data_IF_236850587541
#
_entry.id   IF_236850587541
#
_cell.length_a   1.000
_cell.length_b   1.000
_cell.length_c   1.000
_cell.angle_alpha   90.00
_cell.angle_beta   90.00
_cell.angle_gamma   90.00
#
_symmetry.space_group_name_H-M   'P 1'
#
loop_
_entity.id
_entity.type
_entity.pdbx_description
1 polymer ?
#
# COMPACT_ATOMS: atom_id res chain seq x y z
N UNK A 1 5.68 -11.26 10.76
CA UNK A 1 6.16 -10.33 10.76
C UNK A 1 6.68 -10.28 9.27
N UNK A 2 7.29 -11.60 8.72
CA UNK A 2 7.77 -11.81 7.35
C UNK A 2 7.55 -12.59 6.40
N UNK A 3 6.26 -13.05 6.36
CA UNK A 3 5.44 -13.44 5.78
C UNK A 3 4.84 -12.35 4.87
N UNK A 4 4.33 -10.99 5.17
CA UNK A 4 3.92 -9.90 4.55
C UNK A 4 5.14 -8.68 3.57
N UNK A 5 6.44 -9.13 4.01
CA UNK A 5 6.92 -8.43 3.34
C UNK A 5 7.41 -9.41 1.45
N UNK A 6 6.85 -10.63 1.47
CA UNK A 6 6.82 -11.22 0.43
C UNK A 6 7.92 -11.92 0.07
N UNK A 7 9.25 -11.75 1.31
CA UNK A 7 10.76 -12.50 1.27
C UNK A 7 10.74 -13.64 1.26
N UNK A 8 10.21 -15.00 0.53
CA UNK A 8 9.97 -16.32 0.67
C UNK A 8 11.50 -16.85 0.65
N UNK A 9 12.73 -16.51 0.39
CA UNK A 9 13.97 -17.59 0.76
C UNK A 9 14.94 -16.57 0.52
N UNK A 10 16.06 -16.35 1.31
CA UNK A 10 16.91 -15.51 1.28
C UNK A 10 18.00 -16.65 1.30
N UNK A 11 19.05 -16.42 0.30
CA UNK A 11 20.00 -17.72 0.00
C UNK A 11 21.25 -17.52 1.86
N UNK A 12 22.01 -18.36 1.68
CA UNK A 12 22.73 -18.43 3.50
C UNK A 12 24.13 -17.23 3.04
N UNK A 13 23.99 -16.72 2.54
CA UNK A 13 25.37 -15.52 2.22
C UNK A 13 24.82 -14.18 1.98
N UNK A 14 23.32 -13.55 1.90
CA UNK A 14 23.00 -12.05 1.78
C UNK A 14 23.28 -11.31 2.27
N UNK A 15 24.07 -10.37 2.41
CA UNK A 15 24.53 -8.74 3.30
C UNK A 15 23.94 -7.83 2.69
N UNK A 16 22.86 -7.86 1.92
CA UNK A 16 21.30 -6.88 1.75
C UNK A 16 20.16 -7.42 0.75
N UNK A 17 19.21 -6.70 1.60
CA UNK A 17 18.21 -6.99 0.88
C UNK A 17 17.47 -5.78 0.15
N UNK A 18 17.03 -5.48 -1.03
CA UNK A 18 16.16 -4.63 -1.68
C UNK A 18 14.98 -4.73 -1.48
N UNK A 19 13.44 -4.42 -1.38
CA UNK A 19 12.18 -4.70 -1.10
C UNK A 19 11.91 -3.74 -1.55
N UNK A 20 9.96 -3.71 -2.55
CA UNK A 20 9.01 -2.95 -3.31
C UNK A 20 8.11 -3.58 -2.84
N UNK A 21 7.63 -4.70 -1.78
CA UNK A 21 6.61 -5.05 -1.70
C UNK A 21 5.07 -4.35 -0.63
N UNK A 22 5.45 -3.60 -0.02
CA UNK A 22 4.76 -2.86 0.90
C UNK A 22 4.79 -1.74 -0.20
N UNK A 23 3.61 -0.56 -0.06
CA UNK A 23 4.03 1.08 -0.30
C UNK A 23 3.97 1.43 1.05
N UNK A 24 5.19 1.38 2.08
CA UNK A 24 5.46 2.59 3.14
C UNK A 24 5.48 3.76 2.50
N UNK A 25 4.39 4.77 3.13
CA UNK A 25 4.51 6.22 3.24
C UNK A 25 6.10 6.57 3.73
N UNK A 26 6.96 5.68 3.62
CA UNK A 26 8.11 6.11 4.15
C UNK A 26 9.53 5.16 3.93
N UNK A 27 10.33 5.83 2.99
CA UNK A 27 11.70 5.76 2.84
C UNK A 27 12.32 5.28 3.51
N UNK A 28 12.94 4.56 4.21
CA UNK A 28 13.56 3.87 5.12
C UNK A 28 14.67 2.76 4.72
N UNK A 29 15.90 3.41 4.96
CA UNK A 29 17.10 2.27 5.01
C UNK A 29 17.30 2.06 6.90
N UNK A 30 17.81 1.10 7.16
CA UNK A 30 17.89 -0.01 8.32
C UNK A 30 18.36 -1.08 8.19
N UNK A 31 19.40 -1.23 9.26
CA UNK A 31 20.08 -2.79 9.36
C UNK A 31 19.13 -4.03 10.37
N UNK A 32 19.02 -4.79 9.83
CA UNK A 32 18.22 -6.10 10.23
C UNK A 32 18.74 -7.19 10.51
N UNK A 33 18.47 -7.97 11.79
CA UNK A 33 19.32 -9.31 11.91
C UNK A 33 18.75 -10.62 11.33
N UNK A 34 19.13 -10.95 10.22
CA UNK A 34 18.28 -12.42 10.07
C UNK A 34 18.99 -13.87 10.91
N UNK A 35 18.30 -13.90 11.42
CA UNK A 35 18.93 -15.44 12.13
C UNK A 35 18.04 -17.08 11.58
N UNK A 36 18.95 -17.74 11.28
CA UNK A 36 18.75 -19.02 10.26
C UNK A 36 19.70 -19.76 10.90
N UNK A 37 19.36 -21.04 11.34
CA UNK A 37 20.15 -22.42 11.58
C UNK A 37 21.63 -21.68 12.55
N UNK A 38 21.34 -21.09 13.35
CA UNK A 38 22.65 -20.81 14.48
C UNK A 38 23.72 -20.17 14.10
N UNK A 39 23.61 -19.02 12.92
CA UNK A 39 24.56 -17.77 12.11
C UNK A 39 23.41 -16.86 12.45
N UNK A 40 24.12 -15.53 13.34
CA UNK A 40 23.23 -14.77 13.25
C UNK A 40 23.89 -13.30 11.31
N UNK A 41 22.98 -12.97 10.93
CA UNK A 41 23.56 -12.73 9.80
C UNK A 41 23.16 -10.78 10.12
N UNK A 42 23.91 -10.00 9.80
CA UNK A 42 23.57 -8.95 9.37
C UNK A 42 23.69 -8.57 8.43
N UNK A 43 22.16 -8.03 7.89
CA UNK A 43 21.46 -7.84 6.53
C UNK A 43 20.80 -6.54 6.55
N UNK A 44 21.17 -5.33 5.39
CA UNK A 44 20.90 -4.37 5.81
C UNK A 44 19.53 -4.37 4.83
N UNK A 45 18.44 -3.72 5.20
CA UNK A 45 17.39 -3.68 4.36
C UNK A 45 16.70 -2.12 4.01
N UNK A 46 16.71 -1.60 2.38
CA UNK A 46 16.11 -0.75 1.67
C UNK A 46 15.09 -0.36 1.37
N UNK A 47 14.49 0.80 0.95
CA UNK A 47 13.29 1.02 0.60
C UNK A 47 13.30 2.16 0.11
N UNK A 48 12.93 3.05 -1.06
CA UNK A 48 12.95 4.03 -1.26
C UNK A 48 11.53 4.68 -1.48
N UNK A 49 10.60 4.12 -0.65
CA UNK A 49 8.99 4.25 -0.91
C UNK A 49 8.38 4.22 -2.23
N UNK A 50 7.84 4.51 -2.68
CA UNK A 50 6.95 4.54 -4.41
C UNK A 50 7.26 6.22 -5.10
N UNK A 51 6.43 5.46 -6.43
CA UNK A 51 6.01 7.12 -6.90
C UNK A 51 7.69 7.59 -7.52
N UNK A 52 8.65 6.75 -7.48
CA UNK A 52 9.84 7.48 -7.65
C UNK A 52 10.34 9.18 -7.02
N UNK A 53 9.02 9.51 -6.31
CA UNK A 53 9.63 10.47 -4.80
C UNK A 53 10.70 10.89 -4.82
N UNK A 54 11.54 9.39 -4.03
CA UNK A 54 12.76 9.38 -3.78
C UNK A 54 14.06 8.79 -4.47
N UNK A 55 14.80 9.19 -4.63
CA UNK A 55 15.87 7.81 -5.12
C UNK A 55 16.72 7.96 -4.15
N UNK A 56 16.91 6.03 -3.91
CA UNK A 56 17.63 5.63 -2.88
C UNK A 56 19.12 5.73 -2.89
N UNK A 57 19.72 6.77 -2.03
CA UNK A 57 20.92 6.60 -1.92
C UNK A 57 22.05 6.03 -1.25
N UNK A 58 22.61 5.48 -1.41
CA UNK A 58 23.38 4.16 -0.19
C UNK A 58 24.35 3.75 -0.55
N UNK A 59 25.70 4.11 0.28
CA UNK A 59 26.96 3.53 0.34
C UNK A 59 27.22 2.32 1.13
N UNK A 60 27.91 0.73 1.12
CA UNK A 60 27.74 -0.16 1.77
C UNK A 60 29.80 0.04 1.86
N UNK A 61 29.96 -0.60 3.06
CA UNK A 61 31.61 -1.06 3.32
C UNK A 61 31.88 -2.50 3.10
N UNK A 62 32.40 -3.05 2.91
CA UNK A 62 32.57 -4.39 2.86
C UNK A 62 34.40 -4.84 3.62
N UNK A 63 34.46 -5.86 4.48
CA UNK A 63 35.40 -6.12 4.55
C UNK A 63 36.37 -6.91 3.50
N UNK A 64 37.63 -7.37 3.57
CA UNK A 64 38.36 -7.79 2.83
C UNK A 64 38.13 -9.40 2.37
N UNK A 65 37.23 -10.05 3.13
CA UNK A 65 35.89 -11.09 3.31
C UNK A 65 35.08 -11.04 2.42
N UNK A 66 34.44 -9.89 2.13
CA UNK A 66 33.31 -9.54 1.95
C UNK A 66 31.97 -9.26 2.73
N UNK A 67 32.48 -9.90 4.04
CA UNK A 67 31.49 -9.37 4.94
C UNK A 67 31.07 -7.92 5.61
N UNK A 68 29.72 -7.60 5.61
CA UNK A 68 29.00 -6.07 6.09
C UNK A 68 30.02 -5.46 6.85
N UNK A 69 30.45 -4.39 6.99
CA UNK A 69 31.02 -3.22 7.98
C UNK A 69 30.49 -2.48 8.59
N UNK A 70 29.80 -1.71 7.53
CA UNK A 70 29.18 -0.15 7.96
C UNK A 70 28.54 0.40 6.34
N UNK A 71 27.34 1.01 6.65
CA UNK A 71 26.63 1.78 5.56
C UNK A 71 26.18 3.45 6.06
N UNK A 72 26.25 4.38 4.68
CA UNK A 72 25.73 5.42 5.09
C UNK A 72 25.02 5.86 3.52
N UNK A 73 24.06 6.78 3.66
CA UNK A 73 23.12 7.26 2.99
C UNK A 73 21.59 7.15 3.39
N UNK A 74 21.32 8.53 2.32
CA UNK A 74 19.78 8.13 2.79
C UNK A 74 18.98 8.71 1.45
N UNK A 75 17.60 8.31 1.42
CA UNK A 75 17.04 8.95 0.23
C UNK A 75 16.76 9.77 -0.02
N UNK A 76 16.88 10.50 -1.42
CA UNK A 76 16.97 11.76 -1.71
C UNK A 76 15.47 11.87 -2.12
N UNK A 77 15.06 12.72 -1.66
CA UNK A 77 14.08 13.74 -2.33
C UNK A 77 13.91 14.24 -3.47
N UNK A 78 13.45 13.74 -4.54
CA UNK A 78 13.58 14.50 -5.89
C UNK A 78 12.42 15.41 -6.20
N UNK A 79 12.93 16.73 -5.77
CA UNK A 79 11.89 18.37 -5.82
C UNK A 79 12.72 19.31 -6.72
N UNK A 80 11.99 20.11 -6.69
CA UNK A 80 12.32 21.10 -7.84
C UNK A 80 13.59 21.92 -8.06
N UNK A 81 14.45 21.41 -6.49
CA UNK A 81 16.06 21.89 -6.70
C UNK A 81 16.76 20.97 -7.15
N UNK A 82 16.25 19.87 -7.88
CA UNK A 82 17.50 19.03 -8.43
C UNK A 82 16.96 19.24 -10.08
N UNK A 83 17.76 19.84 -10.87
CA UNK A 83 17.34 19.60 -12.37
C UNK A 83 16.70 18.73 -12.98
N UNK A 84 15.83 18.89 -14.22
CA UNK A 84 15.61 17.87 -14.96
C UNK A 84 16.78 17.69 -15.63
N UNK A 85 17.38 16.76 -16.23
CA UNK A 85 17.81 16.14 -17.46
C UNK A 85 17.75 16.87 -18.19
N UNK A 86 18.19 17.76 -19.18
CA UNK A 86 17.47 18.96 -20.64
C UNK A 86 17.36 17.36 -21.54
N UNK A 87 18.18 16.71 -22.17
CA UNK A 87 18.93 15.85 -23.15
C UNK A 87 17.32 14.77 -22.77
N UNK A 88 16.78 14.32 -21.43
CA UNK A 88 16.20 13.57 -21.08
C UNK A 88 14.69 14.04 -21.25
N UNK A 89 14.47 15.41 -21.00
CA UNK A 89 13.39 16.12 -21.10
C UNK A 89 13.23 16.37 -22.29
N UNK A 90 14.05 16.97 -23.11
CA UNK A 90 13.69 17.21 -24.47
C UNK A 90 13.18 15.57 -25.18
N UNK A 91 14.00 14.50 -25.46
CA UNK A 91 13.74 13.14 -25.42
C UNK A 91 11.93 13.05 -25.20
N UNK A 92 11.61 13.18 -24.23
CA UNK A 92 10.50 12.55 -23.07
C UNK A 92 9.13 14.03 -23.72
N UNK A 93 9.09 15.10 -24.62
CA UNK A 93 8.48 16.11 -24.58
C UNK A 93 7.13 15.73 -25.57
N UNK A 94 7.64 14.86 -26.88
CA UNK A 94 6.67 14.22 -27.76
C UNK A 94 5.73 13.30 -27.32
N UNK A 95 6.17 12.40 -26.37
CA UNK A 95 5.70 11.63 -25.32
C UNK A 95 4.84 12.65 -24.15
N UNK A 96 5.52 13.21 -23.56
CA UNK A 96 4.38 14.26 -22.51
C UNK A 96 3.52 15.15 -22.90
N UNK A 97 3.95 15.35 -24.55
CA UNK A 97 2.67 16.42 -25.11
C UNK A 97 1.33 15.23 -25.48
N UNK A 98 1.53 14.04 -26.17
CA UNK A 98 0.18 12.84 -26.47
C UNK A 98 -0.58 12.55 -24.77
N UNK A 99 0.49 12.50 -23.58
CA UNK A 99 -0.35 11.87 -22.80
C UNK A 99 -1.08 12.95 -22.10
N UNK A 100 -0.40 14.43 -22.25
CA UNK A 100 -1.01 15.75 -21.78
C UNK A 100 -2.56 15.75 -22.62
N UNK A 101 -2.38 15.47 -23.88
CA UNK A 101 -3.78 15.79 -24.82
C UNK A 101 -4.73 14.66 -24.27
N UNK A 102 -4.32 13.18 -24.14
CA UNK A 102 -5.08 12.18 -23.69
C UNK A 102 -5.92 12.45 -22.00
N UNK A 103 -4.88 13.16 -21.08
CA UNK A 103 -5.37 13.22 -19.60
C UNK A 103 -5.32 14.47 -19.55
N UNK A 104 -5.95 15.26 -20.26
CA UNK A 104 -6.99 16.63 -20.13
C UNK A 104 -8.11 16.33 -21.04
N UNK A 105 -8.58 15.59 -21.73
CA UNK A 105 -9.85 15.20 -22.03
C UNK A 105 -11.26 15.41 -20.93
N UNK A 106 -11.97 16.22 -20.80
CA UNK A 106 -12.81 16.92 -19.79
C UNK A 106 -13.97 15.60 -19.57
N UNK A 107 -14.37 15.22 -18.95
CA UNK A 107 -15.21 14.34 -18.46
C UNK A 107 -16.59 14.82 -18.16
N UNK A 108 -16.28 15.48 -16.94
CA UNK A 108 -17.49 15.66 -15.97
C UNK A 108 -16.90 16.75 -14.88
N UNK A 109 -17.73 17.30 -13.32
CA UNK A 109 -17.06 18.09 -12.96
C UNK A 109 -17.52 17.50 -11.40
N UNK A 110 -16.70 17.88 -10.22
CA UNK A 110 -17.54 17.54 -8.70
C UNK A 110 -17.55 18.94 -8.01
N UNK A 111 -18.51 18.97 -7.15
CA UNK A 111 -18.41 20.53 -6.41
C UNK A 111 -17.49 20.16 -4.98
N UNK A 112 -16.97 18.36 -4.89
CA UNK A 112 -16.53 18.74 -3.42
C UNK A 112 -15.36 17.68 -3.71
N UNK A 113 -13.80 18.18 -3.14
CA UNK A 113 -12.71 17.02 -3.44
C UNK A 113 -13.28 15.76 -2.64
N UNK A 114 -12.97 14.85 -3.13
CA UNK A 114 -12.64 13.39 -2.86
C UNK A 114 -11.66 12.64 -2.65
N UNK A 115 -11.24 12.44 -1.19
CA UNK A 115 -10.10 11.88 -0.74
C UNK A 115 -9.63 10.61 -0.65
N UNK A 116 -8.56 10.23 -1.30
CA UNK A 116 -8.29 8.64 -0.97
C UNK A 116 -7.90 8.43 -0.06
N UNK A 117 -7.69 9.19 0.61
CA UNK A 117 -6.80 8.94 2.34
C UNK A 117 -8.12 8.38 3.01
N UNK A 118 -9.41 8.74 3.18
CA UNK A 118 -10.95 8.52 4.04
C UNK A 118 -10.81 6.95 3.15
N UNK A 119 -10.48 6.59 2.57
CA UNK A 119 -11.07 5.41 2.43
C UNK A 119 -11.29 3.78 3.07
N UNK A 120 -9.45 4.37 3.77
CA UNK A 120 -9.06 3.48 4.91
C UNK A 120 -9.81 3.28 6.02
N UNK A 121 -10.24 4.31 6.30
CA UNK A 121 -11.08 4.52 7.78
C UNK A 121 -12.32 4.28 8.26
N UNK A 122 -12.96 3.94 6.92
CA UNK A 122 -14.38 3.67 6.39
C UNK A 122 -15.04 3.64 5.40
N UNK A 123 -16.32 4.36 5.25
CA UNK A 123 -17.15 4.84 4.02
C UNK A 123 -16.69 5.89 3.59
N UNK A 124 -15.91 6.20 2.36
CA UNK A 124 -15.42 7.08 1.47
C UNK A 124 -16.28 7.48 0.14
N UNK A 125 -16.53 8.69 -0.44
CA UNK A 125 -17.35 9.38 -1.37
C UNK A 125 -16.87 9.04 -2.41
N UNK A 126 -15.24 8.68 -2.92
CA UNK A 126 -14.87 7.45 -3.92
C UNK A 126 -15.37 6.56 -3.81
N UNK A 127 -15.47 5.84 -2.69
CA UNK A 127 -16.02 4.47 -2.81
C UNK A 127 -17.37 4.13 -2.83
N UNK A 128 -18.28 5.27 -2.47
CA UNK A 128 -19.38 5.26 -2.88
C UNK A 128 -19.77 5.65 -4.39
N UNK A 129 -18.94 6.84 -5.42
CA UNK A 129 -19.11 6.57 -6.33
C UNK A 129 -18.66 5.65 -7.06
N UNK A 130 -17.99 4.90 -7.24
CA UNK A 130 -17.15 3.91 -7.91
C UNK A 130 -18.32 2.49 -7.46
N UNK A 131 -18.94 2.23 -6.53
CA UNK A 131 -20.03 1.38 -6.06
C UNK A 131 -21.03 1.52 -6.50
N UNK A 132 -21.28 2.43 -6.85
CA UNK A 132 -22.37 3.26 -7.38
C UNK A 132 -22.58 3.33 -9.12
N UNK A 133 -21.51 3.83 -9.53
CA UNK A 133 -21.26 3.21 -10.65
C UNK A 133 -21.37 2.13 -11.18
N UNK A 134 -20.89 1.18 -10.37
CA UNK A 134 -21.11 -0.41 -11.07
C UNK A 134 -22.01 -1.00 -10.73
N UNK A 135 -23.14 -0.66 -9.81
CA UNK A 135 -24.77 -0.92 -9.41
C UNK A 135 -25.11 -0.38 -10.47
N UNK A 136 -25.05 0.78 -11.27
CA UNK A 136 -25.69 1.58 -12.54
C UNK A 136 -25.26 0.77 -13.69
N UNK A 137 -23.91 0.13 -14.13
CA UNK A 137 -23.82 -0.32 -15.40
C UNK A 137 -24.12 -1.62 -15.12
N UNK A 138 -24.49 -2.34 -14.46
CA UNK A 138 -24.99 -3.72 -14.58
C UNK A 138 -26.75 -3.99 -14.03
N UNK A 139 -27.35 -2.67 -13.78
CA UNK A 139 -28.55 -2.53 -14.24
C UNK A 139 -29.01 -2.05 -15.80
N UNK A 140 -28.08 -1.53 -16.47
CA UNK A 140 -27.87 -1.32 -17.34
C UNK A 140 -27.74 -2.45 -18.79
N UNK A 141 -26.70 -3.20 -18.26
CA UNK A 141 -25.81 -4.54 -18.62
C UNK A 141 -27.06 -5.77 -19.03
N UNK A 142 -28.07 -5.58 -18.01
CA UNK A 142 -29.28 -6.77 -17.83
C UNK A 142 -30.45 -6.12 -18.00
N UNK A 143 -30.71 -4.98 -18.16
CA UNK A 143 -32.18 -4.39 -18.14
C UNK A 143 -33.27 -5.06 -17.89
N UNK A 144 -32.75 -5.47 -16.33
CA UNK A 144 -33.91 -6.09 -15.34
C UNK A 144 -34.04 -5.57 -13.78
N UNK A 145 -34.74 -4.95 -12.99
CA UNK A 145 -35.07 -4.41 -11.68
C UNK A 145 -34.49 -5.51 -10.60
N UNK A 146 -33.22 -5.58 -11.07
CA UNK A 146 -32.61 -6.75 -10.16
C UNK A 146 -31.66 -5.62 -9.24
N UNK A 147 -31.59 -6.00 -7.90
CA UNK A 147 -31.14 -5.75 -6.85
C UNK A 147 -29.55 -6.16 -6.88
N UNK A 148 -29.13 -5.54 -7.02
CA UNK A 148 -27.46 -5.36 -7.37
C UNK A 148 -26.86 -4.66 -6.31
N UNK A 149 -26.02 -5.67 -5.64
CA UNK A 149 -24.99 -5.04 -4.47
C UNK A 149 -23.25 -5.15 -4.95
N UNK A 150 -22.14 -3.95 -4.85
CA UNK A 150 -21.13 -3.88 -4.84
C UNK A 150 -20.75 -4.16 -4.50
N UNK A 151 -19.10 -4.51 -4.71
CA UNK A 151 -18.02 -4.19 -3.83
C UNK A 151 -16.46 -3.68 -4.34
N UNK A 152 -15.89 -3.16 -4.11
CA UNK A 152 -14.59 -2.48 -4.31
C UNK A 152 -13.37 -2.17 -3.47
N UNK A 153 -12.47 -2.95 -3.11
CA UNK A 153 -11.52 -2.91 -2.21
C UNK A 153 -11.07 -1.89 -2.27
N UNK A 154 -10.56 -1.67 -1.26
CA UNK A 154 -9.53 0.36 -1.10
C UNK A 154 -8.57 -0.06 -1.67
N UNK A 155 -7.58 -1.32 -1.75
CA UNK A 155 -6.37 -1.59 -2.56
C UNK A 155 -7.09 -1.04 -4.27
N UNK A 156 -7.70 -1.12 -4.71
CA UNK A 156 -8.26 -0.44 -6.25
C UNK A 156 -8.27 1.04 -6.16
N UNK A 157 -8.88 0.93 -5.02
CA UNK A 157 -8.18 2.98 -5.54
C UNK A 157 -7.28 3.64 -5.08
N UNK A 158 -6.53 3.93 -6.37
CA UNK A 158 -5.29 5.04 -6.23
C UNK A 158 -5.15 6.40 -6.20
N UNK A 159 -5.93 7.38 -6.32
CA UNK A 159 -5.47 8.68 -6.56
C UNK A 159 -6.93 9.42 -5.78
N UNK A 160 -6.64 10.49 -5.32
CA UNK A 160 -7.56 11.17 -5.45
C UNK A 160 -8.70 12.15 -6.37
N UNK A 161 -9.87 12.54 -6.20
CA UNK A 161 -10.21 13.48 -7.46
C UNK A 161 -10.89 15.05 -7.02
N UNK A 162 -10.43 15.90 -7.14
CA UNK A 162 -10.11 17.18 -6.76
C UNK A 162 -11.32 17.88 -7.05
N UNK A 163 -12.03 18.72 -6.60
CA UNK A 163 -12.99 19.76 -6.82
C UNK A 163 -13.13 20.51 -7.90
N UNK A 164 -13.81 20.28 -9.08
CA UNK A 164 -13.52 20.96 -9.99
C UNK A 164 -13.91 20.09 -11.60
N UNK A 165 -13.18 19.90 -12.29
CA UNK A 165 -13.28 19.41 -13.58
C UNK A 165 -12.50 18.30 -13.21
N UNK A 166 -12.84 17.06 -13.43
CA UNK A 166 -12.92 15.85 -13.91
C UNK A 166 -12.52 15.49 -15.01
N UNK A 167 -11.47 14.86 -15.17
CA UNK A 167 -10.62 14.76 -16.73
C UNK A 167 -10.29 12.96 -17.06
N UNK A 168 -10.48 12.65 -18.12
CA UNK A 168 -9.48 11.15 -17.84
C UNK A 168 -7.97 10.99 -17.68
N UNK A 169 -7.29 12.18 -17.56
CA UNK A 169 -6.42 11.65 -16.56
C UNK A 169 -6.66 11.28 -15.21
N UNK A 170 -7.53 11.61 -14.30
CA UNK A 170 -7.84 11.66 -12.91
C UNK A 170 -8.72 10.22 -12.99
N UNK A 171 -9.68 9.89 -13.87
CA UNK A 171 -10.04 8.59 -13.64
C UNK A 171 -8.57 7.48 -14.39
N UNK A 172 -7.89 7.71 -14.60
CA UNK A 172 -6.66 6.86 -15.29
C UNK A 172 -5.90 6.87 -14.25
N UNK A 173 -5.58 7.88 -13.58
CA UNK A 173 -4.69 7.85 -11.85
C UNK A 173 -5.93 7.37 -10.60
N UNK A 174 -7.02 6.99 -10.89
CA UNK A 174 -8.01 6.91 -9.66
C UNK A 174 -7.97 5.15 -9.92
N UNK A 175 -8.06 4.68 -11.25
CA UNK A 175 -8.11 3.22 -11.27
C UNK A 175 -7.11 2.73 -12.52
N UNK A 176 -5.61 2.57 -11.96
CA UNK A 176 -4.73 2.33 -13.01
C UNK A 176 -4.69 1.25 -14.01
N UNK A 177 -5.34 0.07 -12.91
CA UNK A 177 -5.13 -1.18 -13.70
C UNK A 177 -6.86 -1.31 -14.60
N UNK A 178 -7.21 -0.57 -14.90
CA UNK A 178 -8.12 -0.48 -15.86
C UNK A 178 -8.84 -2.44 -15.38
N UNK A 179 -9.41 -2.99 -14.62
CA UNK A 179 -9.62 -3.84 -14.46
C UNK A 179 -11.49 -3.98 -15.25
N UNK A 180 -11.33 -5.38 -15.44
CA UNK A 180 -12.96 -5.88 -16.26
C UNK A 180 -13.57 -5.53 -15.00
N UNK A 181 -15.08 -5.84 -14.88
CA UNK A 181 -16.27 -5.27 -14.17
C UNK A 181 -17.23 -6.49 -14.27
N UNK A 182 -17.41 -7.82 -13.21
CA UNK A 182 -17.81 -8.80 -13.36
C UNK A 182 -19.42 -8.76 -12.92
N UNK A 183 -20.27 -9.05 -13.38
CA UNK A 183 -21.90 -9.81 -12.76
C UNK A 183 -22.08 -11.10 -11.88
N UNK A 184 -22.21 -11.40 -11.02
CA UNK A 184 -22.32 -12.35 -10.63
C UNK A 184 -23.71 -12.89 -9.60
N UNK A 185 -23.87 -14.34 -9.70
CA UNK A 185 -24.81 -14.44 -8.62
C UNK A 185 -24.17 -15.43 -7.30
N UNK A 186 -24.62 -15.61 -5.95
CA UNK A 186 -23.62 -15.65 -4.68
C UNK A 186 -24.51 -15.99 -3.56
N UNK A 187 -24.19 -17.04 -2.91
CA UNK A 187 -24.46 -17.08 -1.33
C UNK A 187 -24.30 -15.88 -0.60
N UNK A 188 -25.29 -15.59 0.53
CA UNK A 188 -25.45 -14.46 1.26
C UNK A 188 -24.03 -14.62 2.46
N UNK A 189 -23.98 -16.06 2.49
CA UNK A 189 -22.85 -16.70 3.35
C UNK A 189 -21.43 -16.13 2.67
N UNK A 190 -20.98 -16.17 1.86
CA UNK A 190 -20.02 -15.42 1.34
C UNK A 190 -19.68 -14.08 1.25
N UNK A 191 -21.22 -13.41 1.01
CA UNK A 191 -21.10 -11.81 1.13
C UNK A 191 -20.59 -11.43 2.70
N UNK A 192 -21.17 -12.04 4.13
CA UNK A 192 -20.78 -12.05 5.14
C UNK A 192 -19.38 -12.49 5.30
N UNK A 193 -18.45 -13.65 4.57
CA UNK A 193 -17.51 -13.83 4.75
C UNK A 193 -16.36 -12.53 4.24
N UNK A 194 -16.90 -12.24 3.42
CA UNK A 194 -15.89 -11.18 2.32
C UNK A 194 -16.03 -9.84 3.69
N UNK A 195 -17.07 -9.54 4.00
CA UNK A 195 -17.43 -8.47 4.83
C UNK A 195 -16.45 -8.38 5.98
N UNK A 196 -16.33 -9.58 6.33
CA UNK A 196 -15.24 -10.13 7.73
C UNK A 196 -14.21 -10.15 7.22
N UNK A 197 -13.92 -10.05 6.40
CA UNK A 197 -11.74 -10.50 5.62
C UNK A 197 -11.99 -8.67 5.01
N UNK A 198 -12.87 -8.01 4.96
CA UNK A 198 -12.25 -6.65 4.86
C UNK A 198 -12.29 -5.72 6.15
N UNK A 199 -12.09 -6.16 7.07
CA UNK A 199 -11.76 -5.99 8.42
C UNK A 199 -10.64 -6.63 9.17
N UNK A 200 -10.17 -7.36 8.66
CA UNK A 200 -8.66 -8.49 9.26
C UNK A 200 -7.55 -7.27 8.69
N UNK A 201 -6.93 -8.20 9.44
CA UNK A 201 -5.18 -7.62 9.31
C UNK A 201 -5.42 -5.88 9.62
N UNK A 202 -5.92 -5.33 10.28
CA UNK A 202 -6.24 -3.58 9.90
C UNK A 202 -5.17 -2.95 10.77
N UNK A 203 -4.28 -2.30 10.05
CA UNK A 203 -2.81 -1.36 10.37
C UNK A 203 -3.02 -1.09 11.60
N UNK A 204 -4.21 -0.58 12.28
CA UNK A 204 -4.10 0.27 13.34
C UNK A 204 -5.96 -0.26 14.06
N UNK A 205 -6.01 0.12 15.03
CA UNK A 205 -7.10 -0.61 15.69
C UNK A 205 -8.00 1.25 16.40
N UNK A 206 -7.55 1.78 16.31
CA UNK A 206 -7.20 3.52 17.05
C UNK A 206 -6.80 4.12 16.30
N UNK A 207 -7.10 5.01 15.18
CA UNK A 207 -8.44 5.02 15.05
C UNK A 207 -8.10 3.71 13.91
N UNK A 208 -9.35 3.39 13.68
CA UNK A 208 -9.16 1.87 12.60
C UNK A 208 -9.00 2.32 11.41
N UNK A 209 -7.85 1.31 10.75
CA UNK A 209 -7.34 1.16 9.93
C UNK A 209 -7.00 0.21 8.50
N UNK A 210 -8.15 -0.24 7.61
CA UNK A 210 -8.11 -1.18 7.16
C UNK A 210 -7.69 -0.90 5.81
N UNK A 211 -6.19 -2.13 5.47
CA UNK A 211 -5.85 -1.93 4.00
C UNK A 211 -6.64 -2.53 2.70
N UNK A 212 -7.63 -2.86 3.00
CA UNK A 212 -8.52 -4.39 2.76
C UNK A 212 -10.42 -3.94 2.69
N UNK A 213 -10.16 -2.25 3.37
CA UNK A 213 -12.08 -2.11 3.45
C UNK A 213 -12.46 -2.27 2.13
N UNK A 214 -13.85 -3.25 2.33
CA UNK A 214 -14.73 -2.80 1.25
C UNK A 214 -15.42 -1.40 1.04
N UNK A 215 -15.72 -0.72 0.00
CA UNK A 215 -16.68 -0.21 -0.05
C UNK A 215 -17.99 -0.50 -0.69
N UNK A 216 -19.04 -0.09 -0.69
CA UNK A 216 -20.09 -1.12 -1.28
C UNK A 216 -21.22 -0.08 -1.29
N UNK A 217 -22.15 -0.45 -2.40
CA UNK A 217 -23.26 0.08 -2.76
C UNK A 217 -24.36 -1.38 -2.32
N UNK A 218 -25.52 -0.93 -2.14
CA UNK A 218 -27.11 -2.00 -2.34
C UNK A 218 -26.78 -2.46 -0.88
N UNK A 219 -25.98 -2.49 -0.10
CA UNK A 219 -26.46 -3.03 1.31
C UNK A 219 -25.56 -2.00 2.23
N UNK A 220 -25.85 -2.03 3.95
CA UNK A 220 -25.40 -1.05 4.68
C UNK A 220 -24.79 -2.81 5.95
N UNK A 221 -23.36 -2.21 6.10
CA UNK A 221 -22.36 -2.63 7.23
C UNK A 221 -22.31 -2.12 8.08
N UNK A 222 -22.39 -2.66 10.05
CA UNK A 222 -21.42 -2.27 10.53
C UNK A 222 -20.76 -3.51 11.48
N UNK A 223 -19.45 -2.54 11.75
CA UNK A 223 -18.60 -3.51 12.19
C UNK A 223 -18.06 -2.54 13.85
N UNK A 224 -17.76 -4.11 14.67
CA UNK A 224 -17.36 -3.50 15.84
C UNK A 224 -15.87 -4.34 15.81
N UNK A 225 -14.86 -3.54 15.99
CA UNK A 225 -13.49 -3.95 15.78
C UNK A 225 -12.68 -4.60 16.55
N UNK A 226 -13.39 -4.22 18.33
CA UNK A 226 -12.60 -4.66 19.00
C UNK A 226 -13.30 -6.34 19.23
N UNK A 227 -13.93 -6.45 18.54
CA UNK A 227 -14.41 -7.97 18.70
C UNK A 227 -13.62 -8.70 17.94
N UNK A 228 -13.49 -10.31 18.23
CA UNK A 228 -12.60 -11.76 17.76
C UNK A 228 -12.33 -11.13 16.13
N UNK A 229 -11.53 -11.95 15.40
CA UNK A 229 -11.81 -11.86 13.86
C UNK A 229 -12.87 -12.85 13.53
N UNK A 230 -13.54 -12.28 11.67
CA UNK A 230 -14.91 -13.31 11.91
C UNK A 230 -16.05 -12.89 12.32
N UNK A 231 -15.94 -12.33 13.86
CA UNK A 231 -17.19 -12.16 14.77
C UNK A 231 -17.51 -10.08 14.50
N UNK A 232 -16.94 -9.49 13.52
CA UNK A 232 -16.63 -8.33 13.72
C UNK A 232 -18.02 -7.68 13.30
N UNK A 233 -19.13 -7.72 12.20
CA UNK A 233 -20.01 -7.65 12.03
C UNK A 233 -21.19 -7.13 13.09
N UNK A 234 -22.13 -6.56 13.42
CA UNK A 234 -23.04 -6.44 13.86
C UNK A 234 -24.30 -5.79 13.63
N UNK A 235 -24.31 -5.79 12.26
CA UNK A 235 -25.39 -5.42 11.54
C UNK A 235 -24.66 -5.56 10.31
N UNK A 236 -25.99 -6.04 9.44
CA UNK A 236 -26.02 -6.15 7.96
C UNK A 236 -26.84 -6.51 7.19
N UNK A 237 -27.50 -5.02 6.55
CA UNK A 237 -28.69 -4.72 6.23
C UNK A 237 -28.74 -4.25 4.28
N UNK A 238 -29.40 -5.36 3.63
CA UNK A 238 -29.84 -4.93 2.60
C UNK A 238 -30.81 -4.10 1.85
N UNK A 239 -30.52 -3.64 0.89
CA UNK A 239 -31.30 -2.49 -0.01
C UNK A 239 -32.02 -1.69 0.83
N UNK A 240 -33.01 -0.60 0.50
CA UNK A 240 -33.60 0.24 0.70
C UNK A 240 -34.39 -0.41 2.03
N UNK A 241 -35.36 -1.70 1.95
CA UNK A 241 -35.72 -2.36 3.23
C UNK A 241 -34.95 -2.99 4.23
N UNK A 242 -34.12 -2.37 4.15
CA UNK A 242 -32.82 -3.11 5.35
C UNK A 242 -33.11 -3.85 6.27
N UNK A 243 -33.37 -5.13 5.44
CA UNK A 243 -33.59 -6.67 5.06
C UNK A 243 -32.10 -7.09 5.86
N UNK A 244 -32.59 -8.31 7.02
CA UNK A 244 -30.88 -8.50 7.00
C UNK A 244 -30.64 -9.63 6.36
N UNK A 245 -29.36 -9.68 5.62
CA UNK A 245 -28.47 -10.57 5.18
C UNK A 245 -29.02 -12.11 5.31
N UNK A 246 -30.05 -12.93 4.53
CA UNK A 246 -29.58 -14.66 5.06
C UNK A 246 -28.74 -15.02 3.87
N UNK A 247 -28.05 -15.81 4.92
CA UNK A 247 -26.79 -16.56 4.36
C UNK A 247 -26.95 -17.44 3.56
N UNK A 248 -28.64 -18.62 3.46
CA UNK A 248 -28.65 -19.10 2.25
C UNK A 248 -29.19 -18.44 1.03
N UNK A 249 -29.74 -16.99 1.24
CA UNK A 249 -30.32 -16.63 -0.24
C UNK A 249 -29.36 -16.41 -0.98
N UNK A 250 -29.39 -16.23 -2.47
CA UNK A 250 -28.82 -16.13 -3.42
C UNK A 250 -29.53 -14.32 -3.72
N UNK A 251 -27.80 -13.53 -4.10
CA UNK A 251 -28.13 -12.68 -4.36
C UNK A 251 -26.60 -12.02 -5.67
N UNK A 252 -27.67 -10.95 -6.15
CA UNK A 252 -26.80 -10.08 -7.77
C UNK A 252 -25.81 -9.40 -7.07
N UNK A 253 -23.82 -9.76 -7.25
CA UNK A 253 -22.95 -8.79 -7.05
C UNK A 253 -22.90 -8.46 -8.72
N UNK A 254 -22.49 -7.36 -8.22
CA UNK A 254 -21.33 -6.46 -9.41
C UNK A 254 -19.72 -6.33 -8.33
N UNK A 255 -18.51 -6.02 -9.50
CA UNK A 255 -17.67 -6.20 -8.72
C UNK A 255 -16.31 -6.04 -9.69
N UNK A 256 -14.92 -5.98 -9.32
CA UNK A 256 -13.51 -5.47 -10.05
C UNK A 256 -13.13 -7.40 -10.35
N UNK A 257 -13.08 -7.87 -11.55
CA UNK A 257 -12.65 -9.09 -11.66
C UNK A 257 -11.53 -9.51 -11.04
N UNK A 258 -10.56 -8.64 -10.55
CA UNK A 258 -9.69 -9.21 -9.28
C UNK A 258 -9.63 -9.07 -8.31
N UNK A 259 -11.33 -8.17 -7.64
CA UNK A 259 -12.06 -8.68 -6.34
C UNK A 259 -13.01 -10.21 -6.49
N UNK A 260 -13.65 -10.79 -7.30
CA UNK A 260 -14.44 -11.66 -7.70
C UNK A 260 -13.63 -12.76 -8.11
N UNK A 261 -12.17 -12.85 -8.38
CA UNK A 261 -11.43 -13.65 -8.40
C UNK A 261 -10.73 -14.05 -7.11
N UNK A 262 -10.60 -13.76 -6.48
CA UNK A 262 -10.15 -13.98 -4.98
C UNK A 262 -8.91 -12.96 -4.70
N UNK A 263 -8.80 -12.18 -5.47
CA UNK A 263 -7.29 -11.25 -4.84
C UNK A 263 -7.56 -10.50 -3.73
N UNK A 264 -6.23 -10.10 -3.13
CA UNK A 264 -6.31 -9.87 -1.59
C UNK A 264 -7.11 -10.38 -0.33
N UNK A 265 -6.87 -12.01 -0.96
CA UNK A 265 -7.52 -13.23 0.08
C UNK A 265 -8.88 -13.40 -0.15
N UNK A 266 -10.40 -12.46 -0.75
CA UNK A 266 -10.93 -12.40 -1.00
C UNK A 266 -11.64 -13.80 -1.39
N UNK A 267 -11.20 -15.00 -1.20
CA UNK A 267 -11.69 -16.66 -2.09
C UNK A 267 -12.91 -16.84 -1.71
N UNK A 268 -13.22 -16.29 -0.64
CA UNK A 268 -14.90 -16.85 -0.58
C UNK A 268 -15.70 -16.50 -2.26
N UNK A 269 -15.23 -15.08 -2.84
CA UNK A 269 -16.21 -14.53 -4.06
C UNK A 269 -15.72 -15.72 -5.30
N UNK A 270 -14.64 -16.21 -5.46
CA UNK A 270 -14.08 -17.22 -6.43
C UNK A 270 -14.87 -18.50 -5.84
N UNK A 271 -15.30 -18.92 -4.76
CA UNK A 271 -15.50 -20.31 -4.52
C UNK A 271 -16.80 -20.13 -4.42
N UNK A 272 -17.72 -18.95 -4.39
CA UNK A 272 -19.20 -18.53 -3.91
C UNK A 272 -19.79 -18.24 -5.70
N UNK A 273 -18.81 -17.30 -5.84
CA UNK A 273 -19.63 -17.02 -7.39
C UNK A 273 -20.29 -18.08 -8.89
N UNK A 274 -21.33 -18.09 -9.15
CA UNK A 274 -21.18 -18.71 -10.42
C UNK A 274 -22.32 -17.56 -11.44
N UNK A 275 -22.60 -18.00 -12.58
CA UNK A 275 -23.30 -16.84 -13.53
C UNK A 275 -23.01 -15.87 -13.58
N UNK A 276 -21.49 -16.09 -13.91
CA UNK A 276 -20.63 -14.68 -13.83
C UNK A 276 -20.55 -14.32 -15.64
N UNK A 277 -20.55 -12.77 -15.39
CA UNK A 277 -20.39 -12.03 -17.08
C UNK A 277 -19.70 -10.90 -16.76
N UNK A 278 -18.38 -10.43 -17.87
CA UNK A 278 -17.95 -9.73 -17.86
C UNK A 278 -19.23 -8.34 -18.58
N UNK A 279 -18.76 -7.33 -17.95
CA UNK A 279 -19.75 -6.13 -18.29
C UNK A 279 -19.13 -4.95 -18.36
N UNK A 280 -17.74 -4.87 -18.87
CA UNK A 280 -16.95 -4.16 -19.82
C UNK A 280 -15.58 -3.63 -18.46
N UNK A 281 -15.31 -2.39 -18.83
CA UNK A 281 -14.07 -1.83 -17.92
C UNK A 281 -14.06 -0.74 -16.68
N UNK A 282 -13.81 -0.68 -15.50
CA UNK A 282 -14.29 -0.17 -14.53
C UNK A 282 -13.78 1.83 -14.58
N UNK A 283 -13.02 2.00 -16.04
CA UNK A 283 -12.28 3.42 -16.05
C UNK A 283 -13.75 3.60 -16.89
N UNK A 284 -14.46 2.84 -17.92
CA UNK A 284 -15.15 3.44 -18.98
C UNK A 284 -16.74 3.77 -18.29
N UNK A 285 -16.96 2.46 -17.13
CA UNK A 285 -18.00 2.82 -16.02
C UNK A 285 -18.13 3.81 -15.28
N UNK A 286 -17.38 4.13 -15.11
CA UNK A 286 -17.12 5.49 -14.02
C UNK A 286 -17.12 6.31 -15.28
N UNK A 287 -16.52 6.59 -16.23
CA UNK A 287 -16.23 7.85 -17.11
C UNK A 287 -17.95 7.73 -17.29
N UNK A 288 -18.70 7.00 -17.93
CA UNK A 288 -20.09 7.13 -18.16
C UNK A 288 -20.55 7.44 -17.05
N UNK A 289 -20.77 7.19 -15.79
CA UNK A 289 -21.29 7.30 -14.91
C UNK A 289 -21.09 8.49 -14.39
N UNK A 290 -19.99 9.37 -14.06
CA UNK A 290 -19.43 10.71 -14.51
C UNK A 290 -20.18 11.93 -15.33
N UNK A 291 -20.22 11.30 -16.30
CA UNK A 291 -20.98 11.77 -17.99
C UNK A 291 -22.27 12.29 -17.48
N UNK A 292 -23.36 11.23 -17.09
CA UNK A 292 -24.54 11.22 -16.50
C UNK A 292 -24.90 11.97 -15.32
N UNK A 293 -24.20 12.25 -14.16
CA UNK A 293 -24.00 12.42 -12.86
C UNK A 293 -23.59 13.95 -12.94
N UNK A 294 -22.77 14.55 -13.70
CA UNK A 294 -22.32 15.70 -13.57
C UNK A 294 -23.05 17.01 -13.33
N UNK A 295 -22.94 17.92 -12.74
CA UNK A 295 -21.66 17.73 -11.41
C UNK A 295 -22.34 16.97 -10.10
N UNK A 296 -20.92 16.12 -10.12
CA UNK A 296 -21.02 14.93 -9.10
C UNK A 296 -21.05 15.67 -7.65
N UNK A 297 -22.11 15.60 -6.80
CA UNK A 297 -21.75 15.82 -5.37
C UNK A 297 -22.14 14.81 -4.27
N UNK A 298 -21.18 13.42 -3.91
CA UNK A 298 -21.26 12.35 -4.00
C UNK A 298 -21.02 12.54 -2.37
N UNK A 299 -22.32 12.38 -1.49
CA UNK A 299 -22.56 12.25 0.10
C UNK A 299 -22.18 10.91 0.53
N UNK A 300 -21.67 10.86 2.33
CA UNK A 300 -21.76 9.51 2.83
C UNK A 300 -23.44 9.39 3.81
N UNK A 301 -23.54 8.09 3.32
CA UNK A 301 -24.80 7.86 4.00
C UNK A 301 -25.24 6.46 5.01
N UNK A 302 -23.82 6.39 4.71
CA UNK A 302 -24.06 5.50 6.42
C UNK A 302 -23.68 3.61 6.11
N UNK A 303 -23.56 3.49 5.16
CA UNK A 303 -23.15 2.33 4.19
C UNK A 303 -21.86 1.65 5.09
N UNK A 304 -21.05 2.08 5.67
CA UNK A 304 -19.47 1.37 6.04
C UNK A 304 -19.73 2.22 7.35
N UNK A 305 -20.24 1.67 8.64
CA UNK A 305 -19.78 1.70 9.82
C UNK A 305 -18.93 1.31 10.81
N UNK A 306 -17.67 2.10 11.26
CA UNK A 306 -16.80 1.31 11.97
C UNK A 306 -17.36 1.50 13.74
N UNK A 307 -17.55 0.94 14.36
CA UNK A 307 -18.10 1.44 15.32
C UNK A 307 -16.90 1.20 16.84
N UNK A 308 -15.93 2.48 16.83
CA UNK A 308 -14.86 2.04 17.94
C UNK A 308 -16.33 2.63 19.25
N UNK A 309 -16.14 1.28 20.12
CA UNK A 309 -16.92 1.32 21.34
C UNK A 309 -16.18 2.60 21.76
N UNK A 310 -16.61 3.56 22.32
CA UNK A 310 -17.24 4.01 24.14
C UNK A 310 -16.27 3.47 24.57
N UNK A 311 -15.09 3.73 25.00
CA UNK A 311 -13.95 3.37 26.23
C UNK A 311 -13.95 5.04 26.52
N UNK A 312 -14.61 5.53 26.77
CA UNK A 312 -14.93 6.74 27.99
C UNK A 312 -15.81 7.65 27.29
N UNK A 313 -17.04 7.64 26.90
CA UNK A 313 -17.98 8.57 27.28
C UNK A 313 -18.33 8.92 29.07
N UNK A 314 -17.35 9.44 29.44
CA UNK A 314 -17.57 10.24 30.51
C UNK A 314 -17.65 11.86 29.86
N UNK A 315 -18.48 12.45 30.11
CA UNK A 315 -18.96 13.68 30.01
C UNK A 315 -18.07 14.51 31.22
N UNK A 316 -17.09 14.98 30.99
CA UNK A 316 -16.62 16.11 31.89
C UNK A 316 -16.49 17.73 31.31
N UNK A 317 -17.58 18.35 31.55
CA UNK A 317 -18.17 19.62 31.32
C UNK A 317 -17.14 20.25 32.31
N UNK A 318 -15.96 20.82 32.14
CA UNK A 318 -15.66 21.80 32.49
C UNK A 318 -14.31 22.76 31.54
N UNK A 319 -14.05 23.77 31.23
CA UNK A 319 -12.64 23.83 31.07
C UNK A 319 -12.18 25.49 31.84
N UNK A 320 -11.77 25.28 32.74
CA UNK A 320 -11.12 26.69 33.13
C UNK A 320 -10.18 27.28 32.10
N UNK A 321 -9.85 28.45 31.74
CA UNK A 321 -9.06 29.31 31.11
C UNK A 321 -8.03 29.18 32.34
N UNK A 322 -6.59 28.93 32.24
CA UNK A 322 -5.21 29.71 33.02
C UNK A 322 -4.06 29.41 31.97
N UNK A 323 -3.80 30.33 31.36
CA UNK A 323 -2.38 30.64 31.14
C UNK A 323 -1.60 30.92 31.71
N UNK A 324 -0.45 29.65 32.22
CA UNK A 324 0.82 29.74 32.55
C UNK A 324 1.75 28.90 31.76
N UNK A 325 2.89 29.30 31.31
CA UNK A 325 3.74 28.95 30.73
C UNK A 325 4.75 27.91 31.29
N UNK A 326 4.75 26.65 31.06
CA UNK A 326 5.59 25.93 31.91
C UNK A 326 6.56 25.30 30.77
N UNK A 327 8.31 25.90 30.99
CA UNK A 327 9.32 25.76 30.59
C UNK A 327 9.92 24.24 30.93
N UNK A 328 10.14 23.47 30.57
CA UNK A 328 11.09 22.55 30.84
C UNK A 328 12.45 22.81 29.97
N UNK A 329 13.28 22.79 31.10
CA UNK A 329 14.68 23.12 30.64
C UNK A 329 15.24 21.60 30.68
N UNK A 330 15.79 20.54 30.07
CA UNK A 330 16.37 19.45 30.16
C UNK A 330 18.06 19.35 30.73
N UNK A 331 18.22 18.85 31.36
CA UNK A 331 20.01 19.47 31.92
C UNK A 331 20.59 18.33 32.04
N UNK A 332 21.55 17.88 31.29
CA UNK A 332 22.42 16.96 31.01
C UNK A 332 22.93 16.84 32.75
N UNK A 333 22.55 15.50 33.05
CA UNK A 333 23.29 14.59 33.85
C UNK A 333 24.45 13.54 33.65
N UNK A 334 25.63 13.84 33.66
CA UNK A 334 26.70 12.95 33.50
C UNK A 334 26.99 11.98 34.22
N UNK A 335 26.66 10.34 34.03
CA UNK A 335 26.75 9.34 35.21
C UNK A 335 28.25 8.97 34.84
N UNK A 336 29.55 8.84 35.20
CA UNK A 336 30.49 8.26 34.77
C UNK A 336 30.01 6.70 35.80
N UNK A 337 31.02 5.77 34.86
CA UNK A 337 31.51 4.21 36.05
C UNK A 337 30.40 3.50 35.33
N UNK A 338 30.24 2.52 34.49
CA UNK A 338 30.10 1.48 35.10
C UNK A 338 30.77 0.08 34.34
N UNK A 339 31.64 -0.93 34.68
CA UNK A 339 32.38 -1.18 34.15
C UNK A 339 31.60 -2.63 34.32
N UNK A 340 32.52 -3.05 32.97
CA UNK A 340 31.77 -4.56 32.29
C UNK A 340 33.04 -5.60 33.11
N UNK A 341 32.67 -6.46 33.60
CA UNK A 341 32.94 -7.93 33.56
C UNK A 341 31.84 -9.00 33.53
N UNK A 342 31.97 -10.23 32.81
CA UNK A 342 31.08 -11.15 32.52
C UNK A 342 31.37 -12.47 33.37
N UNK A 343 29.82 -13.15 33.30
CA UNK A 343 29.92 -14.74 32.90
C UNK A 343 28.87 -15.45 33.52
N UNK A 344 29.43 -16.53 32.18
CA UNK A 344 28.34 -17.49 31.97
C UNK A 344 27.28 -17.97 33.26
N UNK A 345 25.60 -18.73 32.78
CA UNK A 345 24.78 -19.51 33.40
C UNK A 345 23.60 -19.78 33.16
N UNK A 346 23.35 -20.56 32.43
CA UNK A 346 22.39 -21.42 31.60
C UNK A 346 20.93 -21.53 33.28
N UNK A 347 19.85 -20.86 32.67
CA UNK A 347 18.66 -21.39 33.52
C UNK A 347 17.51 -21.85 32.62
N UNK A 348 17.02 -22.66 32.50
CA UNK A 348 16.11 -23.22 31.49
C UNK A 348 14.43 -22.52 31.92
N UNK A 349 13.54 -22.35 31.19
CA UNK A 349 12.15 -22.77 30.91
C UNK A 349 10.99 -21.42 31.72
N UNK A 350 10.05 -21.22 31.22
CA UNK A 350 9.30 -21.07 31.41
C UNK A 350 8.01 -19.66 30.61
N UNK A 351 6.95 -20.56 30.13
CA UNK A 351 5.82 -19.78 29.64
C UNK A 351 5.27 -18.76 30.65
N UNK A 352 4.68 -17.78 30.08
CA UNK A 352 4.02 -16.65 30.33
C UNK A 352 3.89 -15.55 30.19
N UNK A 353 3.10 -14.95 28.73
CA UNK A 353 2.07 -14.01 28.73
C UNK A 353 3.13 -12.27 28.76
N UNK A 354 2.86 -11.87 27.73
CA UNK A 354 2.58 -9.75 27.89
C UNK A 354 3.81 -9.42 27.50
N UNK A 355 3.74 -8.24 26.17
CA UNK A 355 3.23 -6.74 25.60
C UNK A 355 3.96 -6.34 26.51
N UNK A 356 5.29 -5.70 25.72
CA UNK A 356 5.19 -3.94 25.38
C UNK A 356 6.45 -3.87 24.84
N UNK A 357 6.13 -2.62 23.54
CA UNK A 357 6.89 -1.73 23.27
C UNK A 357 5.95 -0.73 22.37
N UNK A 358 5.62 0.32 22.35
CA UNK A 358 6.40 1.57 22.40
C UNK A 358 5.91 2.37 21.64
N UNK A 359 4.55 3.05 21.07
CA UNK A 359 4.56 4.09 20.42
C UNK A 359 5.40 5.40 20.41
N UNK A 360 5.77 5.74 19.22
CA UNK A 360 6.82 7.04 18.82
C UNK A 360 6.18 7.34 18.04
N UNK A 361 5.32 7.94 18.00
CA UNK A 361 4.28 8.91 16.93
C UNK A 361 4.78 10.13 17.42
N UNK A 362 5.42 10.66 16.39
CA UNK A 362 5.41 12.24 16.30
C UNK A 362 5.45 12.95 14.74
N UNK A 363 4.46 14.26 14.37
CA UNK A 363 3.62 14.53 13.60
C UNK A 363 4.82 15.73 12.99
N UNK A 364 4.58 16.13 11.96
CA UNK A 364 4.92 17.05 10.91
C UNK A 364 3.90 16.92 9.53
N UNK A 365 2.80 17.64 9.26
CA UNK A 365 1.87 17.59 8.23
C UNK A 365 3.00 18.59 7.15
N UNK A 366 3.11 17.92 5.60
CA UNK A 366 3.20 19.16 4.37
C UNK A 366 2.57 18.19 3.40
N UNK A 367 1.61 19.03 3.17
CA UNK A 367 0.47 18.45 1.91
C UNK A 367 1.36 18.91 0.78
N UNK A 368 1.59 18.09 0.18
CA UNK A 368 2.03 18.66 -1.45
C UNK A 368 1.54 17.48 -2.54
N UNK A 369 0.50 17.67 -2.86
CA UNK A 369 -0.32 17.18 -3.96
C UNK A 369 1.11 17.03 -5.42
N UNK A 370 1.53 15.76 -5.36
CA UNK A 370 2.67 15.80 -6.70
C UNK A 370 2.12 14.39 -7.29
N UNK A 371 1.83 14.58 -8.89
CA UNK A 371 1.51 14.06 -10.10
C UNK A 371 2.60 13.32 -10.13
N UNK A 372 2.59 12.36 -10.16
CA UNK A 372 3.98 11.18 -10.35
C UNK A 372 4.01 10.68 -11.53
N UNK A 373 4.88 11.38 -12.64
CA UNK A 373 4.95 10.17 -13.84
C UNK A 373 6.25 9.66 -13.62
N UNK A 374 5.81 8.03 -13.90
CA UNK A 374 7.07 7.14 -14.33
C UNK A 374 8.15 7.45 -15.05
N UNK A 375 9.05 7.94 -14.56
CA UNK A 375 10.67 7.82 -14.91
C UNK A 375 11.44 6.45 -15.64
N UNK A 376 11.55 6.32 -16.59
CA UNK A 376 12.92 4.96 -16.29
C UNK A 376 13.83 5.42 -16.36
N UNK A 377 15.10 5.61 -15.60
CA UNK A 377 16.47 5.76 -15.18
C UNK A 377 17.30 4.46 -15.55
N UNK A 378 18.06 4.78 -16.62
CA UNK A 378 18.80 3.42 -16.93
C UNK A 378 20.51 4.30 -16.24
N UNK A 379 21.17 3.35 -15.00
CA UNK A 379 22.24 3.62 -14.65
C UNK A 379 23.56 3.67 -15.34
N UNK A 380 24.10 4.61 -15.57
CA UNK A 380 25.28 5.36 -16.13
C UNK A 380 26.42 4.94 -15.31
N UNK A 381 27.10 4.16 -15.46
CA UNK A 381 28.41 3.84 -14.69
C UNK A 381 30.12 4.36 -15.46
N UNK A 382 30.79 5.11 -14.37
CA UNK A 382 31.75 5.73 -14.73
C UNK A 382 32.85 4.76 -14.11
N UNK A 383 33.79 4.48 -14.69
CA UNK A 383 35.02 3.89 -14.44
C UNK A 383 36.54 4.71 -14.80
N UNK A 384 37.18 5.54 -14.13
CA UNK A 384 37.99 6.40 -14.72
C UNK A 384 39.39 5.69 -14.78
N UNK A 385 39.73 5.54 -16.24
CA UNK A 385 41.37 5.38 -17.05
C UNK A 385 42.29 6.26 -16.05
N UNK A 386 42.91 5.57 -15.77
CA UNK A 386 44.52 5.66 -14.97
C UNK A 386 45.43 5.21 -16.27
N UNK A 387 46.17 6.31 -16.31
CA UNK A 387 47.33 6.42 -17.76
C UNK A 387 48.18 4.72 -17.72
N UNK A 388 48.74 4.39 -18.89
CA UNK A 388 49.59 3.33 -18.45
C UNK A 388 51.30 3.86 -19.03
N UNK A 389 52.36 3.60 -18.00
CA UNK A 389 53.62 3.23 -18.35
C UNK A 389 54.02 1.94 -18.56
N UNK A 390 55.03 1.39 -19.71
CA UNK A 390 55.38 -0.18 -20.03
C UNK A 390 55.94 -0.73 -18.94
N UNK A 391 55.35 -2.15 -19.56
CA UNK A 391 56.16 -3.49 -18.71
C UNK A 391 55.97 -3.65 -17.55
N UNK A 392 56.27 -5.13 -17.04
CA UNK A 392 56.55 -6.59 -17.54
C UNK A 392 55.32 -7.23 -17.10
N UNK A 393 55.98 -9.39 -17.67
CA UNK A 393 55.11 -10.02 -18.20
C UNK A 393 54.35 -11.04 -17.14
N UNK A 394 53.36 -11.22 -17.46
CA UNK A 394 53.17 -12.84 -17.07
C UNK A 394 51.98 -13.32 -16.36
N UNK A 395 50.74 -14.32 -16.63
CA UNK A 395 50.25 -15.43 -16.39
C UNK A 395 48.56 -14.56 -15.20
N UNK A 396 47.68 -14.27 -15.59
CA UNK A 396 46.56 -15.63 -15.23
C UNK A 396 45.41 -15.19 -16.17
N UNK A 397 44.37 -16.19 -16.42
CA UNK A 397 43.22 -16.53 -16.96
C UNK A 397 42.10 -15.44 -16.86
N UNK A 398 41.20 -15.52 -17.74
CA UNK A 398 39.43 -15.06 -17.41
C UNK A 398 38.38 -15.55 -16.60
N UNK A 399 37.99 -14.43 -15.91
CA UNK A 399 37.21 -14.74 -14.90
C UNK A 399 35.87 -13.80 -15.61
N UNK A 400 34.64 -14.85 -16.35
CA UNK A 400 33.49 -14.19 -16.53
C UNK A 400 32.71 -14.32 -15.23
N UNK A 401 32.06 -12.63 -14.87
CA UNK A 401 31.00 -12.88 -14.02
C UNK A 401 29.53 -13.42 -14.15
N UNK A 402 29.34 -14.31 -13.52
CA UNK A 402 27.71 -14.66 -13.72
C UNK A 402 26.79 -14.08 -12.80
N UNK A 403 26.12 -13.17 -13.48
CA UNK A 403 24.88 -12.34 -13.25
C UNK A 403 23.71 -13.63 -13.05
N UNK A 404 22.95 -14.31 -12.35
CA UNK A 404 21.65 -14.83 -12.23
C UNK A 404 20.57 -14.27 -11.77
N UNK A 405 20.32 -14.11 -13.52
CA UNK A 405 18.62 -13.81 -13.14
C UNK A 405 17.48 -14.84 -12.70
N UNK A 406 16.85 -15.04 -11.84
CA UNK A 406 15.77 -14.99 -11.19
C UNK A 406 14.78 -14.89 -11.72
N UNK A 407 14.18 -15.71 -12.68
CA UNK A 407 12.81 -14.89 -13.51
C UNK A 407 11.66 -15.80 -12.61
N UNK A 408 11.11 -15.55 -11.75
CA UNK A 408 9.89 -16.13 -11.42
C UNK A 408 8.51 -15.40 -12.23
N UNK A 409 7.53 -16.13 -12.37
CA UNK A 409 6.63 -14.87 -13.55
C UNK A 409 5.30 -14.61 -13.12
N UNK A 410 5.99 -13.76 -11.89
CA UNK A 410 5.17 -12.45 -11.59
C UNK A 410 6.00 -11.79 -10.68
N UNK A 411 6.51 -10.14 -11.26
CA UNK A 411 7.01 -9.15 -10.69
C UNK A 411 8.61 -9.60 -10.83
N UNK A 412 9.46 -8.22 -11.27
CA UNK A 412 10.47 -8.01 -10.73
C UNK A 412 11.02 -7.86 -10.00
N UNK A 413 11.74 -8.83 -9.33
CA UNK A 413 12.81 -8.19 -8.05
C UNK A 413 13.96 -8.33 -8.68
N UNK A 414 14.65 -7.26 -7.83
CA UNK A 414 16.11 -7.09 -8.27
C UNK A 414 17.25 -7.69 -6.82
N UNK A 415 17.20 -8.99 -6.75
CA UNK A 415 18.22 -9.57 -5.62
C UNK A 415 19.35 -9.43 -6.10
N UNK A 416 20.22 -8.19 -5.22
CA UNK A 416 21.72 -8.36 -5.50
C UNK A 416 22.77 -9.30 -4.76
N UNK A 417 22.78 -10.77 -5.67
CA UNK A 417 23.68 -11.48 -4.63
C UNK A 417 24.75 -11.61 -4.95
N UNK A 418 25.77 -10.89 -4.07
CA UNK A 418 27.64 -10.93 -4.20
C UNK A 418 28.06 -12.36 -3.67
N UNK A 419 28.28 -13.60 -4.59
CA UNK A 419 29.16 -14.20 -4.40
C UNK A 419 30.73 -13.78 -3.81
N UNK A 420 31.70 -14.02 -3.15
CA UNK A 420 32.76 -14.43 -2.78
C UNK A 420 33.71 -15.38 -3.03
N UNK A 421 34.40 -14.89 -4.58
CA UNK A 421 35.10 -15.93 -5.25
C UNK A 421 36.50 -16.34 -4.07
N UNK A 422 36.39 -17.93 -3.58
CA UNK A 422 36.84 -17.96 -2.72
C UNK A 422 37.81 -19.00 -3.73
N UNK A 423 39.55 -18.25 -4.12
CA UNK A 423 40.50 -19.01 -4.83
C UNK A 423 41.75 -19.55 -3.81
#
# INVERSE_FOLDING_TARGET
KFKESGIETIGKESNLVSGNLTHPTQALFYSGFLRGRGITLVVLIVQASAFTKYMGNLTVYFDFRGDYVKWEGNPLYLDRSILEDQVIKDKLAPYAKRVHEAENVPVGSTVNTMRFDDCVFGECTIGNLLADAMVENANNATSNDIHYMSFIQRGNIKASIMEGVVTAGSIFELLPFNDRVEIFDIQGKYIRQALERSVIDAWAYNPFKGPWLLQVSGLRVTYNVSLPENHRITSLEIGESKEPLDDNKIYHVTAPLYLANGGDGFTMFKEGKHNERDIGRDQKIVEEYIRSHSPLDIQLDGRVITDELMVSNHHRLWTPKITKVLQVRAGFLEVKNLRVVGESGIGKIGMGRNWASGNLTQTTKHNASVVSRRYSVKPWYHSGRGRKSSNDFSRLDEAKRSVRRLLTKTTPFLLLLFEPEFR
#
